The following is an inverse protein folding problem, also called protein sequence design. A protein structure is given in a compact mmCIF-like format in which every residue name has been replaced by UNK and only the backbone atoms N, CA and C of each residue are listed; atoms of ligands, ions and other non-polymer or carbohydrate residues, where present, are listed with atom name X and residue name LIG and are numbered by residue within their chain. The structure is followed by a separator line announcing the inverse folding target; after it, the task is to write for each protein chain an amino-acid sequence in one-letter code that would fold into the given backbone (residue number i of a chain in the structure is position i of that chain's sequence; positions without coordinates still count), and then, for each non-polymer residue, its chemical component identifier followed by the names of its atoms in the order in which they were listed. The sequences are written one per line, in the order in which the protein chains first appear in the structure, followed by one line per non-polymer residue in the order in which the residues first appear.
data_IF_988517781921
#
_entry.id   IF_988517781921
#
_cell.length_a   1.000
_cell.length_b   1.000
_cell.length_c   1.000
_cell.angle_alpha   90.00
_cell.angle_beta   90.00
_cell.angle_gamma   90.00
#
_symmetry.space_group_name_H-M   'P 1'
#
loop_
_entity.id
_entity.type
_entity.pdbx_description
1 polymer ?
#
# COMPACT_ATOMS: atom_id res chain seq x y z
N UNK A 1 44.04 1.29 11.87
CA UNK A 1 43.16 1.75 12.65
C UNK A 1 41.63 1.66 12.17
N UNK A 2 41.02 1.55 12.82
CA UNK A 2 39.28 1.18 12.49
C UNK A 2 38.76 2.64 11.89
N UNK A 3 38.31 2.12 10.61
CA UNK A 3 36.87 3.07 10.60
C UNK A 3 35.80 2.27 9.41
N UNK A 4 35.76 0.82 10.28
CA UNK A 4 34.41 0.22 9.47
C UNK A 4 33.33 -0.15 10.93
N UNK A 5 33.17 0.53 11.53
CA UNK A 5 32.24 0.36 12.66
C UNK A 5 30.99 1.37 12.21
N UNK A 6 30.46 2.39 11.06
CA UNK A 6 29.75 3.46 11.55
C UNK A 6 28.39 2.94 10.61
N UNK A 7 28.76 2.26 10.49
CA UNK A 7 27.38 1.74 8.81
C UNK A 7 26.71 0.71 10.05
N UNK A 8 27.27 -0.54 10.23
CA UNK A 8 26.45 -1.44 10.78
C UNK A 8 25.68 -0.85 12.37
N UNK A 9 26.64 0.13 13.12
CA UNK A 9 25.56 0.67 14.67
C UNK A 9 24.79 1.57 14.11
N UNK A 10 24.28 1.43 12.77
CA UNK A 10 22.61 1.96 12.63
C UNK A 10 21.87 0.85 12.19
N UNK A 11 21.89 -0.28 12.86
CA UNK A 11 21.24 -1.47 12.83
C UNK A 11 20.95 -1.33 14.31
N UNK A 12 20.00 -1.57 14.44
CA UNK A 12 18.95 -1.36 16.48
C UNK A 12 19.32 0.02 16.48
N UNK A 13 18.93 1.18 16.47
CA UNK A 13 18.06 1.74 16.56
C UNK A 13 16.77 1.97 16.31
N UNK A 14 16.05 1.68 16.89
CA UNK A 14 14.45 1.68 16.67
C UNK A 14 14.60 3.29 16.69
N UNK A 15 14.56 3.76 15.65
CA UNK A 15 13.76 5.04 15.66
C UNK A 15 12.80 5.00 16.09
N UNK A 16 11.37 6.03 16.88
CA UNK A 16 10.41 5.65 16.98
C UNK A 16 9.17 5.00 15.51
N UNK A 17 9.16 3.95 16.06
CA UNK A 17 8.07 3.51 15.46
C UNK A 17 7.25 4.87 14.89
N UNK A 18 6.99 4.93 13.72
CA UNK A 18 6.38 6.10 12.90
C UNK A 18 4.88 5.32 12.34
N UNK A 19 3.60 5.92 12.73
CA UNK A 19 2.33 5.39 11.97
C UNK A 19 3.07 5.59 10.52
N UNK A 20 2.02 4.75 9.75
CA UNK A 20 2.18 4.62 8.23
C UNK A 20 1.33 6.35 8.02
N UNK A 21 0.34 6.83 8.47
CA UNK A 21 0.12 8.36 8.58
C UNK A 21 0.84 8.98 8.67
N UNK A 22 2.37 9.02 9.23
CA UNK A 22 3.22 9.91 9.65
C UNK A 22 4.18 10.11 8.75
N UNK A 23 4.77 8.77 7.76
CA UNK A 23 5.40 8.65 6.87
C UNK A 23 4.39 9.08 5.42
N UNK A 24 3.32 9.32 5.33
CA UNK A 24 2.36 9.59 4.54
C UNK A 24 2.60 11.29 4.43
N UNK A 25 2.57 11.96 5.55
CA UNK A 25 2.42 13.06 5.54
C UNK A 25 4.12 13.62 5.66
N UNK A 26 5.37 13.14 6.22
CA UNK A 26 6.68 13.23 5.97
C UNK A 26 7.15 13.30 4.58
N UNK A 27 6.29 12.48 2.95
CA UNK A 27 6.24 12.09 1.77
C UNK A 27 5.51 12.79 1.61
N UNK A 28 4.72 14.05 1.70
CA UNK A 28 3.61 14.68 0.64
C UNK A 28 2.49 13.91 0.01
N UNK A 29 2.47 12.55 1.00
CA UNK A 29 1.16 12.01 0.22
C UNK A 29 -0.42 12.32 1.28
N UNK A 30 -0.39 13.01 1.98
CA UNK A 30 -0.73 13.36 2.79
C UNK A 30 -1.99 14.93 2.48
N UNK A 31 -2.50 14.44 1.17
CA UNK A 31 -3.16 15.52 0.61
C UNK A 31 -4.69 15.21 0.20
N UNK A 32 -5.10 15.96 -0.17
CA UNK A 32 -7.06 15.50 -0.74
C UNK A 32 -6.89 16.07 -1.69
N UNK A 33 -7.86 15.40 -2.73
CA UNK A 33 -8.32 15.75 -4.17
C UNK A 33 -9.36 16.30 -4.82
N UNK A 34 -10.00 17.00 -5.52
CA UNK A 34 -11.18 16.94 -6.05
C UNK A 34 -11.43 16.16 -7.40
N UNK A 35 -12.24 15.82 -7.86
CA UNK A 35 -13.41 15.07 -8.64
C UNK A 35 -13.98 16.27 -9.81
N UNK A 36 -13.50 16.83 -10.04
CA UNK A 36 -14.15 17.87 -11.27
C UNK A 36 -14.15 17.46 -13.02
N UNK A 37 -15.30 18.07 -13.26
CA UNK A 37 -16.25 17.27 -14.43
C UNK A 37 -14.98 17.74 -15.82
N UNK A 38 -14.09 17.01 -16.63
CA UNK A 38 -13.51 17.15 -17.37
C UNK A 38 -14.26 17.51 -18.90
N UNK A 39 -13.84 19.08 -18.60
CA UNK A 39 -14.52 19.23 -20.57
C UNK A 39 -13.10 19.96 -21.37
N UNK A 40 -13.70 20.39 -22.12
CA UNK A 40 -12.67 21.18 -23.36
C UNK A 40 -13.67 22.55 -23.54
N UNK A 41 -12.57 23.59 -23.83
CA UNK A 41 -13.61 24.67 -24.65
C UNK A 41 -13.98 24.47 -25.96
N UNK A 42 -15.33 25.26 -25.87
CA UNK A 42 -15.98 25.33 -27.69
C UNK A 42 -15.70 26.97 -27.76
N UNK A 43 -15.56 27.07 -29.36
CA UNK A 43 -15.63 28.55 -29.67
C UNK A 43 -17.12 28.65 -30.26
N UNK A 44 -17.89 28.82 -29.57
CA UNK A 44 -19.95 29.84 -30.19
C UNK A 44 -20.04 30.86 -30.14
N UNK A 45 -20.11 31.26 -31.34
CA UNK A 45 -20.53 32.60 -31.51
C UNK A 45 -19.79 33.95 -31.01
N UNK A 46 -18.21 33.18 -31.11
CA UNK A 46 -17.08 34.29 -30.73
C UNK A 46 -16.88 34.39 -29.11
N UNK A 47 -17.44 33.47 -28.61
CA UNK A 47 -17.13 33.21 -27.21
C UNK A 47 -16.67 31.88 -26.65
N UNK A 48 -15.92 31.91 -25.57
CA UNK A 48 -15.11 30.66 -24.62
C UNK A 48 -16.48 29.61 -24.34
N UNK A 49 -17.07 28.51 -24.67
CA UNK A 49 -17.74 28.56 -23.80
C UNK A 49 -17.41 26.65 -23.12
N UNK A 50 -16.92 26.70 -22.30
CA UNK A 50 -16.77 24.99 -21.37
C UNK A 50 -17.60 24.09 -21.73
N UNK A 51 -17.47 22.96 -22.51
CA UNK A 51 -18.39 21.68 -22.81
C UNK A 51 -17.97 20.30 -21.86
N UNK A 52 -18.17 19.61 -21.59
CA UNK A 52 -18.44 18.53 -20.35
C UNK A 52 -18.73 17.16 -21.69
N UNK A 53 -18.07 16.21 -22.39
CA UNK A 53 -18.80 15.61 -22.76
C UNK A 53 -19.49 14.32 -21.38
N UNK A 54 -20.66 14.29 -21.88
CA UNK A 54 -21.66 13.16 -20.34
C UNK A 54 -21.91 12.18 -21.51
N UNK A 55 -22.27 11.16 -20.25
CA UNK A 55 -22.32 10.08 -21.08
C UNK A 55 -24.07 10.26 -21.22
N UNK A 56 -24.32 9.36 -22.60
CA UNK A 56 -25.75 9.24 -22.86
C UNK A 56 -26.72 8.19 -22.00
N UNK A 57 -27.22 8.51 -20.82
CA UNK A 57 -28.06 7.60 -20.29
C UNK A 57 -29.61 8.04 -20.73
N UNK A 58 -30.34 7.11 -20.59
CA UNK A 58 -31.34 7.39 -21.13
C UNK A 58 -32.62 7.87 -19.87
N UNK A 59 -33.01 8.48 -19.61
CA UNK A 59 -33.65 8.99 -18.52
C UNK A 59 -32.93 9.77 -17.22
N UNK A 60 -31.94 10.07 -17.05
CA UNK A 60 -31.52 10.77 -16.21
C UNK A 60 -30.83 12.08 -16.65
N UNK A 61 -30.62 13.37 -15.98
CA UNK A 61 -29.56 13.92 -15.96
C UNK A 61 -28.10 13.14 -16.53
N UNK A 62 -27.60 13.64 -17.00
CA UNK A 62 -26.22 13.25 -17.77
C UNK A 62 -25.02 13.29 -17.06
N UNK A 63 -24.46 12.49 -16.71
CA UNK A 63 -23.04 12.10 -16.09
C UNK A 63 -22.01 12.79 -16.70
N UNK A 64 -21.11 13.04 -15.93
CA UNK A 64 -20.07 13.73 -16.83
C UNK A 64 -19.38 12.68 -17.62
N UNK A 65 -18.68 12.21 -18.62
CA UNK A 65 -17.94 11.03 -18.98
C UNK A 65 -16.39 11.06 -18.97
N UNK A 66 -16.29 12.12 -18.16
CA UNK A 66 -14.27 12.35 -17.98
C UNK A 66 -14.47 12.99 -16.51
N UNK A 67 -13.96 12.46 -15.20
CA UNK A 67 -13.33 13.79 -14.25
C UNK A 67 -11.88 13.83 -14.09
N UNK A 68 -11.69 14.56 -14.21
CA UNK A 68 -10.48 15.32 -13.77
C UNK A 68 -9.83 15.07 -12.05
N UNK A 69 -8.88 14.36 -11.60
CA UNK A 69 -8.24 14.24 -10.55
C UNK A 69 -7.25 15.27 -10.16
N UNK A 70 -7.84 16.49 -9.34
CA UNK A 70 -7.12 17.50 -8.56
C UNK A 70 -6.45 17.28 -7.13
N UNK A 71 -5.02 18.26 -7.50
CA UNK A 71 -5.09 18.37 -5.74
C UNK A 71 -5.32 19.22 -5.25
N UNK A 72 -5.93 19.56 -4.05
CA UNK A 72 -6.78 20.49 -3.36
C UNK A 72 -5.84 21.59 -3.13
N UNK A 73 -4.33 21.47 -2.74
CA UNK A 73 -3.53 22.08 -1.91
C UNK A 73 -2.53 23.12 -3.24
N UNK A 74 -2.76 22.17 -4.23
CA UNK A 74 -1.99 23.18 -5.16
C UNK A 74 -2.25 23.14 -6.33
N UNK A 75 -3.84 22.93 -6.75
CA UNK A 75 -4.62 23.19 -7.91
C UNK A 75 -3.83 21.78 -8.98
N UNK A 76 -3.11 21.10 -8.80
CA UNK A 76 -2.42 20.34 -9.91
C UNK A 76 -3.39 19.29 -10.63
N UNK A 77 -3.74 19.17 -11.75
CA UNK A 77 -4.12 17.80 -12.36
C UNK A 77 -3.09 16.65 -12.24
N UNK A 78 -3.59 15.84 -11.23
CA UNK A 78 -2.71 14.49 -11.02
C UNK A 78 -3.50 13.17 -11.76
N UNK A 79 -4.75 12.93 -12.06
CA UNK A 79 -5.06 11.89 -12.99
C UNK A 79 -6.76 12.53 -13.83
N UNK A 80 -7.13 11.72 -14.78
CA UNK A 80 -8.27 11.66 -15.72
C UNK A 80 -8.91 10.19 -15.70
N UNK A 81 -10.01 10.20 -15.11
CA UNK A 81 -10.64 8.93 -14.91
C UNK A 81 -12.22 8.54 -15.68
N UNK A 82 -12.35 7.71 -16.25
CA UNK A 82 -13.96 7.66 -16.63
C UNK A 82 -14.86 6.92 -15.88
N UNK A 83 -15.99 7.08 -16.26
CA UNK A 83 -17.51 6.63 -15.31
C UNK A 83 -17.13 5.26 -14.34
N UNK A 84 -17.34 5.70 -13.64
CA UNK A 84 -17.33 4.39 -12.42
C UNK A 84 -15.92 4.04 -11.76
N UNK A 85 -14.96 5.18 -12.07
CA UNK A 85 -13.96 4.68 -11.12
C UNK A 85 -14.43 5.58 -9.23
N UNK A 86 -14.02 4.89 -8.40
CA UNK A 86 -14.36 5.21 -7.30
C UNK A 86 -13.38 6.26 -6.90
N UNK A 87 -13.84 7.54 -6.17
CA UNK A 87 -14.03 8.39 -5.89
C UNK A 87 -13.17 8.94 -4.42
N UNK A 88 -11.97 8.00 -4.11
CA UNK A 88 -11.43 8.18 -2.87
C UNK A 88 -10.85 9.72 -2.86
N UNK A 89 -11.07 10.65 -1.43
CA UNK A 89 -10.25 11.59 -1.98
C UNK A 89 -9.17 12.22 -1.16
N UNK A 90 -7.77 10.89 -0.93
CA UNK A 90 -7.02 11.06 -0.40
C UNK A 90 -6.27 9.37 -0.45
N UNK A 91 -4.66 9.44 -0.24
CA UNK A 91 -4.16 8.13 0.30
C UNK A 91 -4.53 7.64 1.57
N UNK A 92 -5.39 8.30 2.70
CA UNK A 92 -5.29 8.21 3.81
C UNK A 92 -6.11 6.81 3.77
N UNK A 93 -6.60 6.13 3.43
CA UNK A 93 -7.20 4.71 3.32
C UNK A 93 -6.18 4.06 3.43
N UNK A 94 -5.06 3.95 2.25
CA UNK A 94 -4.04 2.93 2.29
C UNK A 94 -3.15 2.82 3.41
N UNK A 95 -2.68 4.41 4.66
CA UNK A 95 -2.53 4.04 5.88
C UNK A 95 -3.22 3.52 6.66
N UNK A 96 -4.78 3.82 6.21
CA UNK A 96 -5.41 3.57 7.30
C UNK A 96 -5.67 1.29 7.16
N UNK A 97 -5.68 1.39 6.01
CA UNK A 97 -5.09 -0.22 5.99
C UNK A 97 -4.18 -0.96 6.50
N UNK A 98 -3.06 -0.13 6.12
CA UNK A 98 -1.56 -0.27 6.47
C UNK A 98 -1.83 -0.89 8.41
N UNK A 99 -2.16 0.36 8.87
CA UNK A 99 -2.48 0.21 10.59
C UNK A 99 -3.33 -0.56 10.94
N UNK A 100 -4.11 -1.07 10.14
CA UNK A 100 -4.90 -2.05 10.66
C UNK A 100 -4.61 -3.12 10.27
N UNK A 101 -3.79 -3.31 9.73
CA UNK A 101 -2.79 -4.64 9.32
C UNK A 101 -2.01 -5.83 10.43
N UNK A 102 -0.97 -4.14 10.18
CA UNK A 102 0.29 -3.99 11.07
C UNK A 102 0.65 -2.75 11.91
N UNK A 103 0.39 -2.72 12.46
CA UNK A 103 0.58 -1.16 13.70
C UNK A 103 2.02 -0.86 13.79
N UNK A 104 2.20 0.28 13.27
CA UNK A 104 3.47 0.95 13.63
C UNK A 104 4.75 0.09 12.91
N UNK A 105 4.23 -0.55 11.89
CA UNK A 105 5.62 -1.42 11.05
C UNK A 105 5.83 -1.11 9.37
N UNK A 106 5.50 0.16 9.13
CA UNK A 106 5.74 1.04 8.18
C UNK A 106 7.66 1.12 7.69
N UNK A 107 7.99 1.01 7.05
CA UNK A 107 9.37 0.78 6.69
C UNK A 107 9.83 1.87 5.80
N UNK A 108 8.83 2.37 4.97
CA UNK A 108 9.42 3.60 3.72
C UNK A 108 7.86 3.57 3.03
N UNK A 109 8.15 5.20 2.49
CA UNK A 109 7.03 6.23 2.05
C UNK A 109 7.49 6.57 0.47
N UNK A 110 6.66 6.09 -0.46
CA UNK A 110 6.98 7.48 -1.65
C UNK A 110 6.11 7.43 -2.41
N UNK A 111 5.66 8.86 -2.35
CA UNK A 111 4.79 9.36 -3.22
C UNK A 111 5.60 10.06 -4.64
N UNK A 112 5.01 9.41 -5.96
CA UNK A 112 5.71 9.72 -6.88
C UNK A 112 4.95 10.36 -7.98
N UNK A 113 5.57 11.15 -9.10
CA UNK A 113 4.82 12.07 -10.02
C UNK A 113 4.29 12.84 -9.58
N UNK A 114 4.56 14.17 -8.45
CA UNK A 114 3.84 14.84 -8.07
C UNK A 114 2.48 14.76 -7.16
N UNK A 115 2.20 13.10 -6.73
CA UNK A 115 1.41 12.90 -5.79
C UNK A 115 0.31 11.83 -6.91
N UNK A 116 0.72 11.60 -8.04
CA UNK A 116 0.18 10.54 -8.94
C UNK A 116 -0.14 8.90 -8.24
N UNK A 117 1.49 8.33 -7.55
CA UNK A 117 1.18 7.40 -7.43
C UNK A 117 2.12 7.16 -6.01
N UNK A 118 1.38 6.35 -5.66
CA UNK A 118 1.78 6.09 -3.85
C UNK A 118 2.38 4.77 -3.60
N UNK A 119 3.71 4.58 -3.51
CA UNK A 119 4.47 3.35 -2.60
C UNK A 119 4.72 3.63 -1.15
N UNK A 120 4.15 2.47 -0.27
CA UNK A 120 4.30 2.54 0.72
C UNK A 120 4.78 0.91 1.36
N UNK A 121 5.62 0.82 2.10
CA UNK A 121 6.58 -0.60 2.38
C UNK A 121 6.30 -0.53 4.35
N UNK A 122 5.61 -1.99 4.15
CA UNK A 122 5.74 -2.50 5.81
C UNK A 122 6.94 -3.96 6.22
N UNK A 123 7.48 -3.73 7.44
CA UNK A 123 8.04 -4.99 8.08
C UNK A 123 6.82 -6.04 8.31
N UNK A 124 7.15 -7.91 8.02
CA UNK A 124 5.91 -8.78 8.10
C UNK A 124 6.44 -9.36 9.20
N UNK A 125 7.65 -9.26 9.80
CA UNK A 125 8.53 -9.81 10.75
C UNK A 125 9.92 -9.67 10.92
N UNK A 126 10.19 -10.25 11.38
CA UNK A 126 12.06 -10.18 12.20
C UNK A 126 12.55 -10.50 10.66
N UNK A 127 13.82 -10.07 10.87
CA UNK A 127 14.94 -10.29 9.57
C UNK A 127 15.48 -12.04 10.35
N UNK A 128 15.89 -12.62 9.17
CA UNK A 128 16.04 -13.72 9.04
C UNK A 128 17.52 -13.88 9.05
N UNK A 129 18.47 -13.57 9.79
CA UNK A 129 19.82 -13.73 9.25
C UNK A 129 19.92 -15.68 9.05
N UNK A 130 20.63 -15.54 7.64
CA UNK A 130 21.92 -16.76 6.92
C UNK A 130 22.47 -16.74 7.69
N UNK A 131 23.53 -16.21 7.80
CA UNK A 131 24.71 -16.39 8.52
C UNK A 131 25.63 -15.74 7.40
N UNK A 132 26.91 -15.43 7.59
CA UNK A 132 27.79 -14.89 6.95
C UNK A 132 27.33 -13.30 6.36
N UNK A 133 26.77 -12.62 6.97
CA UNK A 133 25.86 -11.00 7.09
C UNK A 133 25.31 -11.21 6.12
N UNK A 134 24.39 -12.02 5.41
CA UNK A 134 23.30 -12.23 4.37
C UNK A 134 22.40 -12.09 5.39
N UNK A 135 20.99 -11.23 5.01
CA UNK A 135 19.92 -11.16 6.29
C UNK A 135 19.11 -10.67 4.83
N UNK A 136 17.93 -11.75 5.06
CA UNK A 136 16.61 -11.40 4.74
C UNK A 136 15.59 -10.74 5.56
N UNK A 137 14.69 -10.21 4.96
CA UNK A 137 14.01 -8.92 5.22
C UNK A 137 12.59 -8.84 4.90
N UNK A 138 12.09 -9.99 5.65
CA UNK A 138 10.32 -9.90 4.83
C UNK A 138 9.64 -8.65 4.85
N UNK A 139 9.55 -8.02 3.65
CA UNK A 139 8.49 -6.53 3.71
C UNK A 139 7.34 -7.04 2.74
N UNK A 140 6.18 -6.23 2.85
CA UNK A 140 4.99 -6.07 1.96
C UNK A 140 5.37 -4.66 1.51
N UNK A 141 4.54 -4.49 0.33
CA UNK A 141 4.77 -3.43 0.04
C UNK A 141 3.07 -2.81 -0.53
N UNK A 142 2.73 -2.12 -0.58
CA UNK A 142 1.66 -1.02 -0.74
C UNK A 142 1.68 0.13 -1.57
N UNK A 143 0.31 -0.15 -2.82
CA UNK A 143 0.56 0.56 -3.93
C UNK A 143 -0.77 0.80 -4.15
N UNK A 144 -0.69 2.10 -4.59
CA UNK A 144 -2.01 2.73 -5.19
C UNK A 144 -1.41 4.33 -5.98
N UNK A 145 -3.20 4.53 -6.56
CA UNK A 145 -2.70 5.68 -7.81
C UNK A 145 -4.03 6.96 -8.04
N UNK A 146 -3.57 7.71 -7.92
CA UNK A 146 -4.33 8.72 -8.66
C UNK A 146 -4.84 8.71 -10.11
N UNK A 147 -3.47 8.30 -11.13
CA UNK A 147 -4.21 8.27 -12.18
C UNK A 147 -4.06 7.86 -13.21
N UNK A 148 -4.62 6.32 -12.34
CA UNK A 148 -5.35 5.07 -12.72
C UNK A 148 -4.06 3.67 -13.15
N UNK A 149 -2.79 4.23 -13.40
CA UNK A 149 -1.52 3.60 -13.47
C UNK A 149 -1.06 2.21 -12.78
N UNK A 150 -1.73 2.62 -11.56
CA UNK A 150 -1.09 1.26 -10.55
C UNK A 150 -3.11 1.18 -9.99
N UNK A 151 -3.25 -0.21 -9.92
CA UNK A 151 -4.79 -0.57 -8.83
C UNK A 151 -3.94 -0.43 -7.41
N UNK A 152 -4.91 -0.28 -6.44
CA UNK A 152 -4.57 0.02 -5.04
C UNK A 152 -4.33 -1.93 -4.94
N UNK A 153 -3.44 -2.10 -4.33
CA UNK A 153 -2.35 -3.62 -4.27
C UNK A 153 -1.26 -3.96 -3.08
N UNK A 154 -1.50 -5.01 -2.56
CA UNK A 154 -0.16 -5.60 -1.86
C UNK A 154 0.52 -6.32 -2.82
N UNK A 155 1.94 -6.29 -2.61
CA UNK A 155 2.88 -7.32 -2.98
C UNK A 155 3.96 -7.45 -2.12
N UNK A 156 4.66 -9.41 -1.96
CA UNK A 156 5.16 -8.94 -1.34
C UNK A 156 6.60 -9.68 -1.88
N UNK A 157 7.75 -9.05 -0.66
CA UNK A 157 9.07 -9.15 -1.01
C UNK A 157 9.86 -9.88 0.41
N UNK A 158 10.96 -10.33 -0.13
CA UNK A 158 12.02 -10.79 0.60
C UNK A 158 13.47 -10.24 0.84
N UNK A 159 13.17 -8.94 0.03
CA UNK A 159 14.33 -7.67 -0.23
C UNK A 159 13.75 -6.33 0.76
N UNK A 160 14.48 -5.29 0.71
CA UNK A 160 14.05 -3.98 0.96
C UNK A 160 13.87 -3.91 -0.54
N UNK A 161 12.66 -3.07 -0.59
CA UNK A 161 12.30 -2.65 -2.28
C UNK A 161 12.67 -0.60 -1.68
N UNK A 162 13.08 -0.64 -2.52
CA UNK A 162 14.10 0.68 -2.90
C UNK A 162 13.49 1.45 -4.11
N UNK A 163 13.03 0.79 -4.97
CA UNK A 163 12.64 1.68 -6.48
C UNK A 163 11.18 0.97 -6.63
N UNK A 164 10.25 2.18 -7.45
CA UNK A 164 9.43 1.33 -8.10
C UNK A 164 9.30 0.72 -9.13
N UNK A 165 10.50 0.12 -9.89
CA UNK A 165 10.91 -0.63 -10.94
C UNK A 165 10.93 -1.96 -10.27
N UNK A 166 11.05 -2.26 -8.96
CA UNK A 166 10.88 -3.45 -7.94
C UNK A 166 9.70 -4.32 -8.26
N UNK A 167 8.43 -3.27 -7.96
CA UNK A 167 7.12 -3.96 -8.03
C UNK A 167 7.04 -4.92 -9.03
N UNK A 168 7.40 -4.75 -10.22
CA UNK A 168 7.52 -5.76 -11.24
C UNK A 168 7.96 -7.39 -10.73
N UNK A 169 8.64 -7.60 -9.76
CA UNK A 169 9.34 -8.45 -9.08
C UNK A 169 8.86 -8.73 -8.18
N UNK A 170 7.96 -8.49 -7.21
CA UNK A 170 7.38 -9.07 -6.34
C UNK A 170 6.17 -9.52 -6.78
N UNK A 171 5.41 -10.72 -5.99
CA UNK A 171 4.04 -11.37 -6.32
C UNK A 171 3.27 -10.66 -5.74
N UNK A 172 2.00 -10.60 -6.23
CA UNK A 172 0.70 -9.57 -5.93
C UNK A 172 0.09 -10.44 -4.83
N UNK A 173 0.20 -10.68 -3.63
CA UNK A 173 -1.12 -10.97 -2.74
C UNK A 173 -2.25 -11.24 -2.88
N UNK A 174 -2.87 -9.64 -3.53
CA UNK A 174 -4.01 -9.37 -3.68
C UNK A 174 -3.53 -7.67 -4.75
N UNK A 175 -4.82 -7.58 -5.63
CA UNK A 175 -4.78 -6.01 -6.21
C UNK A 175 -6.80 -5.94 -6.25
N UNK A 176 -6.91 -4.26 -5.89
CA UNK A 176 -8.60 -4.32 -5.95
C UNK A 176 -8.24 -3.08 -7.22
N UNK A 177 -9.30 -3.35 -8.07
CA UNK A 177 -9.65 -2.24 -9.06
C UNK A 177 -10.00 -1.58 -8.48
N UNK A 178 -9.73 -0.07 -9.14
CA UNK A 178 -11.05 1.06 -8.43
C UNK A 178 -12.00 1.32 -9.21
N UNK A 179 -13.01 0.70 -8.79
CA UNK A 179 -14.09 0.70 -9.16
C UNK A 179 -15.52 0.83 -8.40
N UNK A 180 -16.82 1.61 -8.28
CA UNK A 180 -17.33 1.30 -6.98
C UNK A 180 -17.30 0.60 -5.77
N UNK A 181 -16.79 -1.02 -6.03
CA UNK A 181 -16.66 -1.66 -4.65
C UNK A 181 -15.18 -1.91 -4.22
N UNK A 182 -14.11 -0.76 -4.77
CA UNK A 182 -13.03 -0.32 -4.72
C UNK A 182 -12.56 -0.79 -2.77
N UNK A 183 -13.09 0.58 -1.85
CA UNK A 183 -12.47 0.35 -0.94
C UNK A 183 -13.00 -1.28 -0.18
N UNK A 184 -14.36 -1.58 0.04
CA UNK A 184 -14.90 -2.81 0.27
C UNK A 184 -13.77 -4.19 0.20
N UNK A 185 -13.84 -3.84 -1.43
CA UNK A 185 -13.06 -5.26 -2.18
C UNK A 185 -11.41 -4.83 -1.18
N UNK A 186 -10.65 -3.99 -1.37
CA UNK A 186 -9.19 -4.00 -0.51
C UNK A 186 -9.11 -3.86 0.66
N UNK A 187 -9.91 -3.33 1.62
CA UNK A 187 -10.49 -3.74 3.03
C UNK A 187 -10.66 -5.58 3.49
N UNK A 188 -11.29 -5.91 2.62
CA UNK A 188 -11.80 -7.45 2.64
C UNK A 188 -10.46 -8.30 2.67
N UNK A 189 -9.97 -8.08 1.46
CA UNK A 189 -8.79 -9.22 0.70
C UNK A 189 -7.33 -8.45 2.08
N UNK A 190 -7.60 -7.03 2.68
CA UNK A 190 -6.54 -7.24 3.60
C UNK A 190 -6.35 -7.72 4.69
N UNK A 191 -8.00 -8.02 5.10
CA UNK A 191 -8.36 -8.69 6.58
C UNK A 191 -7.76 -9.82 6.07
N UNK A 192 -8.16 -10.79 5.30
CA UNK A 192 -8.28 -12.16 4.99
C UNK A 192 -6.30 -12.21 5.07
N UNK A 193 -5.73 -11.81 4.16
CA UNK A 193 -4.32 -11.93 4.80
C UNK A 193 -3.71 -11.62 6.13
N UNK A 194 -4.21 -10.66 6.54
CA UNK A 194 -3.47 -9.97 8.17
C UNK A 194 -4.02 -11.75 8.91
N UNK A 195 -5.66 -12.17 8.83
CA UNK A 195 -5.98 -13.32 9.68
C UNK A 195 -4.88 -14.88 9.36
N UNK A 196 -4.58 -14.67 7.55
CA UNK A 196 -3.76 -15.70 7.79
C UNK A 196 -2.52 -15.98 8.58
N UNK A 197 -1.39 -14.63 8.01
CA UNK A 197 -0.27 -14.18 9.04
C UNK A 197 -0.84 -14.14 10.71
N UNK A 198 -1.94 -13.80 11.43
CA UNK A 198 -1.85 -14.18 12.48
C UNK A 198 -2.17 -15.50 13.18
N UNK A 199 -2.71 -16.33 12.27
CA UNK A 199 -2.80 -17.49 12.17
C UNK A 199 -1.31 -18.39 12.04
N UNK A 200 -0.81 -18.14 11.25
CA UNK A 200 0.73 -18.44 11.16
C UNK A 200 1.38 -18.09 12.13
N UNK A 201 1.80 -17.23 12.59
CA UNK A 201 2.38 -16.93 13.92
C UNK A 201 1.75 -17.42 15.03
N UNK A 202 0.94 -17.73 15.20
CA UNK A 202 -0.29 -18.54 16.25
C UNK A 202 0.71 -20.11 16.27
N UNK A 203 0.73 -20.66 15.04
CA UNK A 203 1.09 -21.79 14.77
C UNK A 203 2.60 -21.59 15.11
N UNK A 204 3.60 -21.00 14.67
CA UNK A 204 5.13 -20.66 15.38
C UNK A 204 4.81 -20.50 16.57
N UNK A 205 4.47 -20.05 17.42
CA UNK A 205 4.39 -19.99 18.85
C UNK A 205 4.22 -21.69 19.12
N UNK A 206 3.22 -22.37 19.02
CA UNK A 206 2.84 -23.53 19.18
C UNK A 206 3.60 -24.59 18.80
N UNK A 207 4.64 -24.78 17.84
CA UNK A 207 5.85 -25.24 16.97
C UNK A 207 6.94 -25.08 18.08
N UNK A 208 7.28 -23.76 18.19
CA UNK A 208 8.15 -23.29 19.41
C UNK A 208 7.99 -24.27 20.77
N UNK A 209 6.93 -23.82 21.19
CA UNK A 209 6.72 -24.47 22.34
C UNK A 209 7.01 -26.09 22.42
N UNK A 210 6.23 -26.75 21.59
CA UNK A 210 6.52 -27.78 21.41
C UNK A 210 7.79 -28.73 21.07
N UNK A 211 8.62 -27.59 20.09
CA UNK A 211 9.96 -27.77 20.42
C UNK A 211 11.10 -27.57 21.52
N UNK A 212 10.66 -26.99 22.32
CA UNK A 212 11.32 -26.25 23.32
C UNK A 212 10.55 -27.16 24.53
N UNK A 213 10.08 -28.03 24.75
CA UNK A 213 9.59 -29.21 25.77
C UNK A 213 10.86 -30.08 25.73
N UNK A 214 11.59 -30.34 26.71
CA UNK A 214 12.63 -31.45 27.11
C UNK A 214 11.97 -32.60 27.17
N UNK A 215 11.91 -33.89 26.07
CA UNK A 215 11.13 -34.73 26.53
C UNK A 215 12.40 -36.04 27.05
N UNK A 216 12.58 -36.69 27.74
CA UNK A 216 13.33 -38.22 27.50
C UNK A 216 12.34 -38.66 26.81
N UNK A 217 13.67 -39.87 25.87
CA UNK A 217 13.31 -40.86 24.48
C UNK A 217 11.97 -41.85 24.89
N UNK A 218 11.92 -41.98 26.32
CA UNK A 218 10.54 -42.78 26.75
C UNK A 218 9.51 -41.66 26.78
N UNK A 219 9.61 -40.67 27.14
CA UNK A 219 8.79 -40.04 26.96
C UNK A 219 7.91 -39.76 25.94
N UNK A 220 8.86 -39.76 24.52
CA UNK A 220 7.90 -39.16 23.55
C UNK A 220 7.11 -40.37 22.92
N UNK A 221 8.02 -41.58 23.42
CA UNK A 221 7.44 -43.17 22.73
C UNK A 221 6.02 -43.06 23.06
N UNK A 222 6.12 -42.52 24.31
CA UNK A 222 4.55 -42.61 24.95
C UNK A 222 3.36 -41.56 24.56
N UNK A 223 3.87 -40.42 23.71
CA UNK A 223 2.53 -39.25 23.57
C UNK A 223 2.61 -39.50 21.97
N UNK A 224 3.53 -40.67 21.20
CA UNK A 224 3.58 -40.63 19.78
C UNK A 224 2.83 -41.95 19.08
N UNK A 225 2.54 -42.52 20.28
CA UNK A 225 1.56 -43.90 20.03
C UNK A 225 -0.07 -43.49 20.22
#
# INVERSE_FOLDING_TARGET
MRMESNFRDQMIKSGSKKSAHEYLTEHDGDFEVWYNKAGYYTFEKGFVVPEAPTTRHHQDEPDPLFKWVIRKDNDEPIGIHGPGYSENTSYTFVADMMESFLPESTTGCAVLDGGRRLFMTQSIGEPIDLGGGDVIKPEIAWTASFDGTWSTGVYDFTTRVFCSNMLMMGTALFKARRTEQHDITAEYRSKILGDAMAHAETMKRIAVTLKSQSYTDEQFDILTK
#
